data_IF_809985981695
#
_entry.id   IF_809985981695
#
_cell.length_a   1.000
_cell.length_b   1.000
_cell.length_c   1.000
_cell.angle_alpha   90.00
_cell.angle_beta   90.00
_cell.angle_gamma   90.00
#
_symmetry.space_group_name_H-M   'P 1'
#
loop_
_entity.id
_entity.type
_entity.pdbx_description
1 polymer ?
#
# COMPACT_ATOMS: atom_id res chain seq x y z
N UNK A 1 -15.37 19.34 14.24
CA UNK A 1 -16.32 19.32 13.68
C UNK A 1 -16.53 17.91 13.72
N UNK A 2 -17.51 17.47 14.04
CA UNK A 2 -18.29 15.55 14.26
C UNK A 2 -17.86 14.97 12.94
N UNK A 3 -18.25 13.81 12.57
CA UNK A 3 -18.09 12.94 11.55
C UNK A 3 -19.77 12.83 10.97
N UNK A 4 -20.66 13.24 11.80
CA UNK A 4 -22.13 13.35 11.88
C UNK A 4 -22.08 14.73 10.85
N UNK A 5 -21.51 15.72 11.29
CA UNK A 5 -21.45 16.88 10.76
C UNK A 5 -21.12 16.77 9.09
N UNK A 6 -19.58 16.38 9.27
CA UNK A 6 -18.81 15.94 7.74
C UNK A 6 -19.98 15.14 6.71
N UNK A 7 -20.28 13.95 7.37
CA UNK A 7 -21.61 12.93 6.69
C UNK A 7 -22.67 14.23 5.77
N UNK A 8 -23.21 14.96 6.13
CA UNK A 8 -23.80 16.00 5.63
C UNK A 8 -23.52 16.77 5.01
N UNK A 9 -22.55 17.13 5.28
CA UNK A 9 -21.91 18.43 4.13
C UNK A 9 -21.24 17.41 2.59
N UNK A 10 -20.47 15.91 2.89
CA UNK A 10 -20.38 15.41 1.64
C UNK A 10 -21.66 14.60 0.87
N UNK A 11 -22.35 14.73 1.61
CA UNK A 11 -24.04 14.08 0.75
C UNK A 11 -24.25 15.29 -0.07
N UNK A 12 -23.92 16.36 0.16
CA UNK A 12 -24.51 17.89 -0.51
C UNK A 12 -23.59 18.50 -1.65
N UNK A 13 -22.72 17.97 -1.78
CA UNK A 13 -21.75 18.01 -2.44
C UNK A 13 -21.91 17.44 -3.91
N UNK A 14 -21.47 18.09 -4.80
CA UNK A 14 -21.88 17.50 -6.53
C UNK A 14 -20.64 16.49 -6.62
N UNK A 15 -21.21 15.48 -7.99
CA UNK A 15 -20.46 14.55 -8.18
C UNK A 15 -18.86 14.36 -8.04
N UNK A 16 -18.22 15.76 -8.75
CA UNK A 16 -16.95 16.54 -9.36
C UNK A 16 -16.56 16.53 -7.91
N UNK A 17 -16.97 17.74 -6.82
CA UNK A 17 -16.61 17.92 -6.01
C UNK A 17 -16.70 16.36 -4.43
N UNK A 18 -17.58 15.29 -4.90
CA UNK A 18 -16.70 14.02 -4.26
C UNK A 18 -15.70 13.47 -4.69
N UNK A 19 -15.37 13.67 -5.63
CA UNK A 19 -14.42 13.11 -6.16
C UNK A 19 -13.00 14.04 -5.76
N UNK A 20 -13.21 15.07 -5.79
CA UNK A 20 -11.67 15.71 -4.91
C UNK A 20 -11.90 15.80 -3.87
N UNK A 21 -12.50 15.76 -3.17
CA UNK A 21 -13.02 15.16 -1.54
C UNK A 21 -11.88 13.98 -1.16
N UNK A 22 -12.36 12.91 -2.08
CA UNK A 22 -11.94 11.68 -2.59
C UNK A 22 -10.40 12.10 -2.53
N UNK A 23 -10.15 12.56 -3.26
CA UNK A 23 -8.71 13.14 -3.75
C UNK A 23 -7.67 13.25 -2.53
N UNK A 24 -9.01 14.27 -1.78
CA UNK A 24 -8.15 15.42 -0.57
C UNK A 24 -7.91 14.39 0.12
N UNK A 25 -8.81 13.41 0.63
CA UNK A 25 -8.47 12.30 2.00
C UNK A 25 -7.75 11.60 1.65
N UNK A 26 -7.27 10.82 0.00
CA UNK A 26 -6.71 10.18 -0.09
C UNK A 26 -5.14 10.68 -0.02
N UNK A 27 -4.90 11.78 -0.46
CA UNK A 27 -3.44 12.79 0.05
C UNK A 27 -3.31 12.76 1.11
N UNK A 28 -4.53 13.17 1.97
CA UNK A 28 -4.23 13.76 3.70
C UNK A 28 -3.98 12.10 4.74
N UNK A 29 -4.01 11.01 3.82
CA UNK A 29 -4.09 9.57 4.17
C UNK A 29 -2.43 9.31 3.73
N UNK A 30 -1.89 9.62 2.99
CA UNK A 30 -0.97 9.16 2.58
C UNK A 30 0.14 9.11 3.07
N UNK A 31 0.39 9.47 4.73
CA UNK A 31 1.37 9.02 5.57
C UNK A 31 0.92 7.79 6.39
N UNK A 32 -0.61 7.71 6.13
CA UNK A 32 -1.07 6.57 6.96
C UNK A 32 -1.37 5.35 5.76
N UNK A 33 -0.57 4.73 5.33
CA UNK A 33 -0.76 3.37 4.37
C UNK A 33 -1.85 2.44 4.95
N UNK A 34 -2.80 1.70 4.85
CA UNK A 34 -3.14 0.87 5.17
C UNK A 34 -2.76 -0.30 5.21
N UNK A 35 -2.15 -1.43 6.04
CA UNK A 35 -1.83 -2.67 6.37
C UNK A 35 0.05 -2.42 5.37
N UNK A 36 0.36 -1.09 5.54
CA UNK A 36 2.02 -0.68 5.08
C UNK A 36 2.89 0.12 6.11
N UNK A 37 4.07 -0.54 6.28
CA UNK A 37 4.60 0.30 7.65
C UNK A 37 6.20 0.50 7.02
N UNK A 38 6.78 1.62 7.31
CA UNK A 38 7.92 1.61 7.28
C UNK A 38 8.69 1.88 8.30
N UNK A 39 9.15 1.00 8.97
CA UNK A 39 10.51 1.12 9.93
C UNK A 39 12.07 0.92 10.00
N UNK A 40 12.58 2.17 10.42
CA UNK A 40 13.58 2.24 10.49
C UNK A 40 14.33 1.38 10.87
N UNK A 41 15.23 0.60 10.53
CA UNK A 41 16.22 -0.64 10.63
C UNK A 41 15.71 -1.77 10.44
N UNK A 42 14.37 -1.81 10.15
CA UNK A 42 13.71 -3.16 9.58
C UNK A 42 13.62 -3.60 7.96
N UNK A 43 14.04 -4.58 7.42
CA UNK A 43 14.48 -4.18 6.22
C UNK A 43 15.05 -2.77 5.52
N UNK A 44 16.22 -2.36 6.08
CA UNK A 44 16.68 -1.19 5.94
C UNK A 44 15.61 -0.20 5.49
N UNK A 45 14.96 -0.31 5.82
CA UNK A 45 13.77 0.92 6.04
C UNK A 45 12.51 0.69 4.82
N UNK A 46 12.67 -0.14 4.55
CA UNK A 46 11.48 -0.38 3.02
C UNK A 46 10.18 -0.93 3.78
N UNK A 47 9.95 -0.32 2.71
CA UNK A 47 7.59 -0.39 3.03
C UNK A 47 7.75 -2.19 2.94
N UNK A 48 7.22 -2.76 4.32
CA UNK A 48 6.65 -3.69 4.73
C UNK A 48 5.07 -3.76 4.96
N UNK A 49 4.69 -5.30 4.93
CA UNK A 49 3.46 -5.55 5.23
C UNK A 49 3.43 -5.95 6.97
N UNK A 50 2.13 -4.99 6.88
CA UNK A 50 1.53 -4.67 8.48
C UNK A 50 2.48 -6.06 9.29
N UNK A 51 3.19 -5.59 10.74
CA UNK A 51 3.54 -6.41 11.80
C UNK A 51 4.53 -7.61 10.92
N UNK A 52 4.81 -7.83 9.51
CA UNK A 52 5.47 -8.40 8.84
C UNK A 52 6.60 -7.81 8.80
N UNK A 53 8.14 -8.46 8.61
CA UNK A 53 9.18 -8.67 7.36
C UNK A 53 9.36 -8.59 6.16
N UNK A 54 7.70 -8.88 5.92
CA UNK A 54 7.52 -8.98 4.41
C UNK A 54 7.48 -7.97 3.29
N UNK A 55 8.81 -7.51 2.49
CA UNK A 55 9.09 -6.11 1.82
C UNK A 55 7.87 -6.11 0.56
N UNK A 56 7.48 -4.70 0.36
CA UNK A 56 6.61 -5.01 -0.35
C UNK A 56 7.10 -4.86 -2.18
N UNK A 57 8.48 -4.41 -2.09
CA UNK A 57 9.11 -4.52 -3.35
C UNK A 57 9.45 -6.18 -3.16
N UNK A 58 9.26 -7.14 -2.60
CA UNK A 58 9.93 -8.43 -2.83
C UNK A 58 8.52 -9.58 -3.71
N UNK A 59 7.23 -9.06 -3.17
CA UNK A 59 6.31 -9.09 -3.02
C UNK A 59 5.65 -9.25 -4.56
N UNK A 60 6.22 -7.64 -5.24
CA UNK A 60 6.06 -7.28 -6.45
C UNK A 60 7.22 -7.81 -7.67
N UNK A 61 8.43 -8.41 -7.20
CA UNK A 61 9.76 -8.95 -7.67
C UNK A 61 9.15 -10.87 -8.18
N UNK A 62 8.46 -11.28 -7.36
CA UNK A 62 7.80 -12.17 -7.15
C UNK A 62 6.83 -11.96 -8.41
N UNK A 63 5.72 -10.98 -8.09
CA UNK A 63 5.00 -11.17 -9.25
C UNK A 63 4.89 -10.90 -10.94
N UNK A 64 6.42 -10.06 -10.64
CA UNK A 64 6.99 -10.02 -12.20
C UNK A 64 7.50 -11.12 -12.84
N UNK A 65 7.94 -12.00 -11.96
CA UNK A 65 8.46 -13.45 -12.13
C UNK A 65 7.76 -14.55 -12.60
N UNK A 66 6.27 -13.92 -12.26
CA UNK A 66 5.06 -14.78 -12.85
C UNK A 66 4.10 -15.75 -11.39
N UNK A 67 4.65 -15.32 -10.14
CA UNK A 67 4.00 -15.24 -8.93
C UNK A 67 2.31 -15.50 -8.62
N UNK A 68 1.64 -15.99 -8.78
CA UNK A 68 0.02 -15.51 -8.11
C UNK A 68 0.09 -15.55 -6.96
N UNK A 69 -1.30 -14.61 -6.89
CA UNK A 69 -1.47 -14.23 -5.32
C UNK A 69 -1.98 -15.32 -4.65
N UNK A 70 -2.33 -16.94 -5.25
CA UNK A 70 -3.11 -18.04 -4.56
C UNK A 70 -1.30 -18.46 -3.42
N UNK A 71 -0.51 -18.06 -4.87
CA UNK A 71 1.08 -19.10 -4.17
C UNK A 71 1.81 -17.95 -3.68
N UNK A 72 1.42 -16.66 -3.51
CA UNK A 72 2.15 -15.54 -2.56
C UNK A 72 1.16 -16.12 -1.16
N UNK A 73 0.13 -16.40 -0.87
CA UNK A 73 -1.15 -16.65 0.32
C UNK A 73 -0.05 -17.88 1.17
N UNK A 74 -0.24 -19.32 0.14
CA UNK A 74 0.90 -20.06 0.79
C UNK A 74 1.63 -19.94 1.09
N UNK A 75 2.74 -19.57 0.62
CA UNK A 75 4.19 -18.93 0.50
C UNK A 75 4.64 -18.35 1.78
N UNK A 76 3.40 -17.55 2.07
CA UNK A 76 3.56 -16.86 3.07
C UNK A 76 2.41 -16.67 3.85
N UNK A 77 2.31 -17.51 4.51
CA UNK A 77 0.81 -18.03 5.55
C UNK A 77 0.20 -16.59 6.53
N UNK A 78 1.08 -15.69 6.65
CA UNK A 78 1.15 -14.49 7.41
C UNK A 78 0.28 -13.06 6.68
N UNK A 79 0.18 -13.29 5.50
CA UNK A 79 -0.30 -12.21 4.65
C UNK A 79 -1.58 -13.04 4.19
N UNK A 80 -2.87 -11.86 4.14
CA UNK A 80 -4.06 -12.00 3.59
C UNK A 80 -4.38 -11.17 2.96
N UNK A 81 -5.34 -11.74 1.85
CA UNK A 81 -5.57 -10.94 0.17
C UNK A 81 -5.48 -9.96 0.50
N UNK A 82 -6.20 -9.00 1.48
CA UNK A 82 -6.56 -7.80 1.99
C UNK A 82 -5.27 -7.09 2.48
N UNK A 83 -3.97 -7.68 2.85
CA UNK A 83 -2.58 -7.39 2.56
C UNK A 83 -2.09 -7.41 1.36
N UNK A 84 -2.19 -8.37 0.24
CA UNK A 84 -1.82 -8.34 -0.87
C UNK A 84 -2.53 -6.89 -1.78
N UNK A 85 -3.75 -6.57 -1.58
CA UNK A 85 -4.48 -6.07 -1.95
C UNK A 85 -3.47 -4.03 -1.58
N UNK A 86 -3.83 -4.24 -0.68
CA UNK A 86 -2.56 -3.23 0.03
C UNK A 86 -1.09 -2.71 -0.49
N UNK A 87 -0.56 -3.86 -0.80
CA UNK A 87 0.67 -4.05 -1.13
C UNK A 87 0.79 -3.51 -2.34
N UNK A 88 0.19 -3.92 -3.60
CA UNK A 88 -0.33 -3.46 -4.30
C UNK A 88 -0.43 -1.96 -4.99
N UNK A 89 -1.47 -1.25 -4.29
CA UNK A 89 -2.05 -0.43 -3.94
C UNK A 89 -0.95 0.47 -3.62
N UNK A 90 -0.03 0.07 -3.04
CA UNK A 90 1.33 0.97 -2.40
C UNK A 90 1.92 1.04 -3.61
N UNK A 91 2.36 -0.11 -4.47
CA UNK A 91 3.08 -0.26 -5.50
C UNK A 91 2.84 0.88 -6.33
N UNK A 92 1.90 0.49 -6.64
CA UNK A 92 1.33 1.45 -8.04
C UNK A 92 1.53 2.58 -7.60
N UNK A 93 1.38 3.45 -6.38
CA UNK A 93 1.69 4.85 -5.94
C UNK A 93 3.04 5.32 -5.72
N UNK A 94 3.85 4.33 -5.58
CA UNK A 94 5.67 4.55 -5.21
C UNK A 94 6.10 3.42 -5.91
N UNK A 95 6.01 3.50 -7.30
CA UNK A 95 6.39 3.28 -8.50
C UNK A 95 8.36 3.10 -8.60
N UNK A 96 8.59 4.66 -8.33
CA UNK A 96 10.06 4.70 -8.40
C UNK A 96 10.60 4.53 -6.96
N UNK A 97 10.11 4.31 -6.34
CA UNK A 97 10.54 3.44 -4.81
C UNK A 97 10.71 1.94 -4.71
N UNK A 98 9.85 1.01 -5.56
CA UNK A 98 9.54 0.08 -5.46
C UNK A 98 11.13 -0.58 -6.50
N UNK A 99 11.21 0.25 -7.73
CA UNK A 99 11.70 0.27 -8.86
C UNK A 99 12.88 -0.17 -8.52
N UNK A 100 13.18 1.30 -7.48
CA UNK A 100 14.56 1.40 -6.56
C UNK A 100 15.35 -0.12 -5.83
N UNK A 101 14.17 -0.08 -5.15
CA UNK A 101 14.04 -1.17 -4.08
C UNK A 101 14.93 -2.82 -4.81
N UNK A 102 14.00 -3.01 -5.59
CA UNK A 102 13.89 -4.27 -6.14
C UNK A 102 15.28 -4.47 -7.30
N UNK A 103 15.78 -2.98 -7.68
CA UNK A 103 17.28 -2.76 -8.32
C UNK A 103 18.28 -3.12 -7.38
N UNK A 104 18.61 -2.13 -5.91
CA UNK A 104 19.04 -2.47 -5.14
C UNK A 104 19.24 -4.17 -4.81
N UNK A 105 18.29 -4.49 -4.77
CA UNK A 105 18.30 -6.21 -4.17
C UNK A 105 19.30 -6.93 -5.16
N UNK A 106 18.83 -7.16 -6.07
CA UNK A 106 18.95 -7.69 -7.24
C UNK A 106 20.70 -7.48 -7.54
N UNK A 107 21.26 -6.18 -7.26
CA UNK A 107 22.67 -6.18 -7.16
C UNK A 107 23.36 -6.29 -6.14
N UNK A 108 22.91 -6.81 -4.86
CA UNK A 108 23.42 -7.30 -4.20
C UNK A 108 23.63 -8.53 -3.93
#
# INVERSE_FOLDING_TARGET
>A
MTLQQLQSQLLALSVDEKAQAINLLVASLSDRWPGIKKTSGVMGGDACVRQTRIPVWLLVSLRDQGATEAYLLEDYPDLTATDLANAWLYADTHVDEIAAAIQRQAAA
#
